data_IF_558859076332
#
_entry.id   IF_558859076332
#
_cell.length_a   1.000
_cell.length_b   1.000
_cell.length_c   1.000
_cell.angle_alpha   90.00
_cell.angle_beta   90.00
_cell.angle_gamma   90.00
#
_symmetry.space_group_name_H-M   'P 1'
#
loop_
_entity.id
_entity.type
_entity.pdbx_description
1 polymer ?
#
# COMPACT_ATOMS: atom_id res chain seq x y z
N UNK A 1 11.77 4.54 -0.53
CA UNK A 1 11.95 3.15 0.09
C UNK A 1 12.79 2.55 -1.07
N UNK A 2 13.51 1.76 -0.91
CA UNK A 2 14.39 0.58 -2.26
C UNK A 2 13.66 -0.63 -1.66
N UNK A 3 13.22 -0.79 -2.61
CA UNK A 3 12.41 -2.50 -2.71
C UNK A 3 13.42 -3.77 -3.49
N UNK A 4 14.03 -4.42 -2.80
CA UNK A 4 14.66 -5.47 -3.52
C UNK A 4 14.04 -5.89 -4.70
N UNK A 5 12.74 -6.10 -4.82
CA UNK A 5 12.39 -6.79 -5.89
C UNK A 5 11.22 -5.73 -6.98
N UNK A 6 11.11 -5.70 -7.94
CA UNK A 6 9.57 -5.36 -8.68
C UNK A 6 8.17 -5.72 -7.96
N UNK A 7 8.39 -6.92 -7.42
CA UNK A 7 6.95 -7.84 -7.18
C UNK A 7 7.61 -8.37 -5.64
N UNK A 8 6.41 -8.08 -4.74
CA UNK A 8 6.67 -8.52 -3.60
C UNK A 8 5.25 -9.29 -2.91
N UNK A 9 5.31 -10.31 -2.10
CA UNK A 9 4.56 -10.58 -1.17
C UNK A 9 4.02 -9.42 -0.05
N UNK A 10 2.76 -9.21 -0.34
CA UNK A 10 2.59 -8.97 1.67
C UNK A 10 3.00 -9.13 2.32
N UNK A 11 3.68 -10.79 2.65
CA UNK A 11 4.42 -10.98 3.98
C UNK A 11 5.72 -10.19 3.94
N UNK A 12 6.67 -10.24 2.89
CA UNK A 12 8.14 -9.73 2.99
C UNK A 12 7.85 -8.29 2.70
N UNK A 13 6.54 -7.85 2.66
CA UNK A 13 6.90 -5.95 3.02
C UNK A 13 6.17 -6.00 4.42
N UNK A 14 6.10 -6.41 4.89
CA UNK A 14 6.09 -6.77 6.70
C UNK A 14 6.95 -7.23 7.08
N UNK A 15 7.88 -8.24 6.67
CA UNK A 15 9.41 -8.50 6.98
C UNK A 15 10.11 -7.38 6.77
N UNK A 16 9.91 -6.47 5.67
CA UNK A 16 10.09 -4.85 5.58
C UNK A 16 10.13 -3.68 6.99
N UNK A 17 9.36 -4.14 7.78
CA UNK A 17 8.49 -3.20 9.16
C UNK A 17 7.64 -2.09 8.16
N UNK A 18 6.73 -2.53 7.19
CA UNK A 18 5.61 -2.31 6.72
C UNK A 18 4.61 -2.02 7.52
N UNK A 19 3.76 -1.84 8.06
CA UNK A 19 2.49 -2.57 9.40
C UNK A 19 1.32 -3.46 8.28
N UNK A 20 1.19 -4.43 8.93
CA UNK A 20 0.16 -5.06 8.24
C UNK A 20 -1.09 -4.80 7.55
N UNK A 21 -1.86 -3.40 8.34
CA UNK A 21 -3.10 -2.58 8.58
C UNK A 21 -2.81 -1.85 7.54
N UNK A 22 -1.83 -0.93 7.05
CA UNK A 22 -1.09 -0.21 5.89
C UNK A 22 -1.49 -0.59 4.85
N UNK A 23 -0.81 -2.08 4.71
CA UNK A 23 -1.20 -2.99 3.09
C UNK A 23 -2.53 -3.03 3.33
N UNK A 24 -3.07 -3.78 3.80
CA UNK A 24 -4.06 -4.07 4.07
C UNK A 24 -5.56 -2.86 3.37
N UNK A 25 -5.06 -1.45 4.43
CA UNK A 25 -5.49 0.05 3.67
C UNK A 25 -5.52 0.03 2.22
N UNK A 26 -4.25 -0.10 1.93
CA UNK A 26 -3.89 0.04 0.71
C UNK A 26 -4.76 -0.83 -0.48
N UNK A 27 -4.33 -2.21 -0.11
CA UNK A 27 -5.32 -3.07 -1.26
C UNK A 27 -7.07 -2.84 -1.25
N UNK A 28 -7.56 -2.24 -0.51
CA UNK A 28 -9.02 -2.09 0.04
C UNK A 28 -9.36 -0.56 -0.97
N UNK A 29 -8.35 0.09 -1.35
CA UNK A 29 -8.49 1.51 -1.99
C UNK A 29 -9.30 1.19 -3.12
N UNK A 30 -10.34 1.67 -3.81
CA UNK A 30 -10.98 1.58 -4.98
C UNK A 30 -10.35 2.12 -6.02
N UNK A 31 -10.08 1.09 -6.91
CA UNK A 31 -9.58 1.84 -8.50
C UNK A 31 -7.66 1.60 -8.23
N UNK A 32 -6.82 1.00 -7.14
CA UNK A 32 -5.67 0.59 -7.20
C UNK A 32 -4.85 -0.23 -7.98
N UNK A 33 -3.81 -0.46 -8.76
CA UNK A 33 -3.49 -0.80 -9.88
C UNK A 33 -2.62 -1.68 -9.19
N UNK A 34 -1.58 -1.57 -8.38
CA UNK A 34 -0.34 -1.88 -7.57
C UNK A 34 -0.94 -3.52 -6.95
N UNK A 35 -1.60 -3.77 -6.11
CA UNK A 35 -1.91 -4.96 -5.14
C UNK A 35 -2.69 -6.02 -6.45
N UNK A 36 -2.33 -7.10 -6.50
CA UNK A 36 -3.41 -8.34 -6.94
C UNK A 36 -3.34 -9.36 -6.30
N UNK A 37 -4.07 -10.10 -6.60
CA UNK A 37 -4.14 -11.53 -5.89
C UNK A 37 -3.29 -12.63 -7.14
N UNK A 38 -2.41 -13.21 -6.49
CA UNK A 38 -1.19 -14.44 -7.72
C UNK A 38 -2.34 -15.20 -8.17
N UNK A 39 -3.52 -15.23 -7.75
CA UNK A 39 -4.51 -16.12 -8.28
C UNK A 39 -5.79 -15.68 -8.00
N UNK A 40 -6.66 -14.89 -8.55
CA UNK A 40 -8.16 -14.91 -8.87
C UNK A 40 -8.81 -15.87 -8.11
N UNK A 41 -8.80 -16.67 -9.14
CA UNK A 41 -9.72 -18.07 -9.09
C UNK A 41 -9.61 -18.69 -7.34
N UNK A 42 -8.18 -18.26 -7.01
CA UNK A 42 -8.14 -18.98 -5.22
C UNK A 42 -8.54 -17.64 -3.97
N UNK A 43 -9.97 -17.98 -3.39
CA UNK A 43 -10.05 -17.08 -2.46
C UNK A 43 -8.50 -16.57 -1.41
N UNK A 44 -7.94 -18.22 -1.15
CA UNK A 44 -6.62 -17.92 0.01
C UNK A 44 -5.42 -17.55 -0.80
N UNK A 45 -5.30 -17.06 -2.06
CA UNK A 45 -4.23 -16.92 -2.90
C UNK A 45 -3.28 -15.37 -2.31
N UNK A 46 -1.94 -15.35 -2.13
CA UNK A 46 -1.62 -14.42 -1.49
C UNK A 46 -1.29 -13.16 -2.51
N UNK A 47 -1.66 -12.06 -1.83
CA UNK A 47 -1.51 -10.82 -2.06
C UNK A 47 0.24 -10.26 -3.12
N UNK A 48 -0.02 -10.06 -4.10
CA UNK A 48 1.44 -9.56 -4.81
C UNK A 48 1.46 -8.02 -5.11
N UNK A 49 2.31 -7.17 -4.68
CA UNK A 49 2.44 -5.36 -4.54
C UNK A 49 3.38 -5.64 -5.96
N UNK A 50 3.22 -4.49 -6.78
CA UNK A 50 4.11 -3.95 -7.46
C UNK A 50 5.14 -2.68 -6.58
N UNK A 51 5.86 -3.05 -6.33
CA UNK A 51 7.14 -2.21 -5.40
C UNK A 51 7.10 -0.31 -5.98
N UNK A 52 7.28 -0.27 -7.41
CA UNK A 52 7.26 0.86 -8.07
C UNK A 52 5.83 1.87 -7.75
N UNK A 53 4.52 0.78 -8.61
CA UNK A 53 3.14 1.37 -8.12
C UNK A 53 3.58 1.89 -6.79
N UNK A 54 3.35 1.25 -5.73
CA UNK A 54 3.08 0.87 -4.02
C UNK A 54 4.09 2.37 -3.90
N UNK A 55 5.34 2.18 -4.25
CA UNK A 55 6.06 3.54 -3.59
C UNK A 55 5.64 5.08 -4.35
N UNK A 56 4.72 5.14 -5.31
CA UNK A 56 4.26 6.40 -6.06
C UNK A 56 2.70 6.41 -5.08
N UNK A 57 2.20 5.47 -5.00
CA UNK A 57 0.92 5.71 -4.23
C UNK A 57 1.62 6.09 -2.59
N UNK A 58 2.17 5.45 -1.78
CA UNK A 58 2.68 5.49 -0.92
C UNK A 58 3.01 7.22 -0.75
N UNK A 59 3.87 7.79 -1.29
CA UNK A 59 4.20 9.04 -1.13
C UNK A 59 3.04 10.22 -1.39
N UNK A 60 1.98 9.93 -2.40
CA UNK A 60 0.86 10.41 -2.84
C UNK A 60 -0.23 10.40 -1.33
N UNK A 61 -0.28 9.70 -0.72
CA UNK A 61 -0.96 8.97 0.88
C UNK A 61 -0.21 9.86 1.80
N UNK A 62 0.89 9.85 1.79
CA UNK A 62 1.51 10.80 2.47
C UNK A 62 1.46 11.96 2.73
N UNK A 63 1.60 12.56 1.96
CA UNK A 63 1.29 13.94 1.41
C UNK A 63 -0.53 14.30 1.66
N UNK A 64 -1.33 13.07 1.50
CA UNK A 64 -2.82 13.80 1.48
C UNK A 64 -2.96 13.38 2.97
N UNK A 65 -2.40 12.36 3.77
CA UNK A 65 -2.67 12.82 5.07
C UNK A 65 -2.22 13.98 5.79
N UNK A 66 -0.74 14.28 5.55
CA UNK A 66 -0.34 15.61 6.23
C UNK A 66 -1.31 16.66 5.49
N UNK A 67 -2.38 16.87 4.45
CA UNK A 67 -2.59 17.90 4.17
C UNK A 67 -4.47 17.99 5.05
N UNK A 68 -4.75 16.56 4.93
CA UNK A 68 -6.13 16.22 6.03
C UNK A 68 -5.73 16.95 7.48
N UNK A 69 -4.27 16.68 7.86
CA UNK A 69 -4.04 16.88 9.35
C UNK A 69 -3.76 18.26 9.30
N UNK A 70 -3.41 19.08 8.43
CA UNK A 70 -3.46 20.86 8.84
C UNK A 70 -4.69 21.42 8.55
N UNK A 71 -5.45 21.16 7.61
CA UNK A 71 -6.92 21.38 7.21
C UNK A 71 -7.96 21.01 8.81
N UNK A 72 -7.69 20.06 9.09
CA UNK A 72 -8.35 19.63 10.88
C UNK A 72 -7.99 21.04 11.76
N UNK A 73 -6.33 21.12 12.11
CA UNK A 73 -6.11 22.19 12.63
C UNK A 73 -6.00 23.99 12.36
N UNK A 74 -6.79 24.05 11.20
CA UNK A 74 -7.23 25.62 11.23
C UNK A 74 -8.89 25.57 11.13
N UNK A 75 -9.17 24.21 11.16
CA UNK A 75 -11.46 24.69 12.04
C UNK A 75 -11.30 24.61 13.01
N UNK A 76 -10.24 23.92 13.68
CA UNK A 76 -10.13 24.12 15.64
C UNK A 76 -9.86 25.43 15.94
#
# INVERSE_FOLDING_TARGET
MEYPKPFMRKKDLIDMGIPPQYLDRAICIPGQTFAFKLDPSKKTSPYIFDTQGFEKWRVKDTVEQHKIMQRRSTIA
#
